data_IF_136960504538
#
_entry.id   IF_136960504538
#
_cell.length_a   1.000
_cell.length_b   1.000
_cell.length_c   1.000
_cell.angle_alpha   90.00
_cell.angle_beta   90.00
_cell.angle_gamma   90.00
#
_symmetry.space_group_name_H-M   'P 1'
#
loop_
_entity.id
_entity.type
_entity.pdbx_description
1 polymer ?
#
# COMPACT_ATOMS: atom_id res chain seq x y z
N UNK A 1 23.52 12.44 -13.98
CA UNK A 1 24.04 12.67 -15.44
C UNK A 1 22.66 13.28 -16.18
N UNK A 2 22.89 14.10 -16.30
CA UNK A 2 21.98 14.98 -17.13
C UNK A 2 21.42 14.51 -18.28
N UNK A 3 22.41 14.04 -19.12
CA UNK A 3 21.68 13.49 -20.62
C UNK A 3 21.20 11.92 -20.14
N UNK A 4 20.75 11.66 -19.13
CA UNK A 4 20.01 10.23 -20.01
C UNK A 4 18.44 10.41 -20.50
N UNK A 5 18.35 10.22 -21.59
CA UNK A 5 17.27 10.25 -22.11
C UNK A 5 16.15 10.04 -21.81
N UNK A 6 15.00 10.27 -21.25
CA UNK A 6 13.81 9.72 -20.45
C UNK A 6 13.29 9.51 -21.43
N UNK A 7 13.26 7.69 -21.74
CA UNK A 7 12.43 7.00 -22.14
C UNK A 7 11.42 6.81 -22.23
N UNK A 8 10.40 6.83 -22.74
CA UNK A 8 9.13 6.72 -22.42
C UNK A 8 8.92 5.14 -21.44
N UNK A 9 9.34 4.27 -21.57
CA UNK A 9 9.39 2.97 -21.47
C UNK A 9 10.28 3.10 -20.16
N UNK A 10 9.38 3.27 -18.86
CA UNK A 10 9.78 3.32 -17.82
C UNK A 10 9.72 2.41 -17.03
N UNK A 11 10.65 1.36 -16.58
CA UNK A 11 11.21 0.77 -15.23
C UNK A 11 11.28 -0.92 -16.50
N UNK A 12 12.35 -1.79 -15.70
CA UNK A 12 12.15 -3.04 -16.22
C UNK A 12 10.89 -3.89 -16.83
N UNK A 13 10.98 -4.58 -17.73
CA UNK A 13 9.68 -5.66 -17.87
C UNK A 13 9.20 -5.90 -17.42
N UNK A 14 9.93 -6.83 -16.08
CA UNK A 14 8.82 -7.14 -14.89
C UNK A 14 8.19 -6.39 -14.07
N UNK A 15 8.37 -5.14 -14.31
CA UNK A 15 7.31 -4.51 -13.67
C UNK A 15 6.02 -4.23 -14.90
N UNK A 16 6.38 -3.83 -15.71
CA UNK A 16 5.44 -4.60 -16.23
C UNK A 16 4.19 -5.52 -17.01
N UNK A 17 5.23 -6.88 -16.56
CA UNK A 17 4.23 -8.09 -16.26
C UNK A 17 3.64 -8.16 -14.66
N UNK A 18 4.14 -7.68 -13.81
CA UNK A 18 3.95 -7.24 -12.50
C UNK A 18 2.64 -6.60 -12.16
N UNK A 19 2.49 -5.42 -13.27
CA UNK A 19 1.29 -4.90 -13.47
C UNK A 19 0.19 -5.56 -14.03
N UNK A 20 0.31 -5.85 -14.69
CA UNK A 20 -0.69 -6.98 -15.84
C UNK A 20 -1.18 -8.08 -15.06
N UNK A 21 -0.08 -8.56 -14.50
CA UNK A 21 -0.84 -10.37 -13.99
C UNK A 21 -1.47 -9.63 -12.28
N UNK A 22 -1.26 -8.41 -11.71
CA UNK A 22 -2.16 -7.93 -10.39
C UNK A 22 -3.17 -7.63 -10.98
N UNK A 23 -3.38 -6.68 -12.34
CA UNK A 23 -4.66 -5.93 -12.58
C UNK A 23 -5.57 -7.49 -12.63
N UNK A 24 -5.03 -8.52 -13.73
CA UNK A 24 -5.98 -9.60 -13.68
C UNK A 24 -6.06 -10.14 -12.40
N UNK A 25 -5.47 -10.60 -11.55
CA UNK A 25 -5.55 -11.67 -10.22
C UNK A 25 -6.83 -10.17 -9.14
N UNK A 26 -6.04 -9.46 -9.22
CA UNK A 26 -6.94 -8.20 -8.51
C UNK A 26 -8.90 -8.22 -9.37
N UNK A 27 -8.98 -8.23 -10.59
CA UNK A 27 -10.09 -8.17 -11.43
C UNK A 27 -10.97 -9.17 -10.96
N UNK A 28 -10.46 -10.26 -10.90
CA UNK A 28 -10.79 -12.02 -10.11
C UNK A 28 -11.06 -12.21 -9.02
N UNK A 29 -10.17 -11.06 -8.14
CA UNK A 29 -10.30 -11.30 -6.51
C UNK A 29 -11.79 -10.51 -6.43
N UNK A 30 -11.99 -9.32 -7.09
CA UNK A 30 -13.06 -8.40 -6.58
C UNK A 30 -14.19 -8.96 -7.57
N UNK A 31 -14.24 -10.11 -8.08
CA UNK A 31 -15.63 -10.91 -8.60
C UNK A 31 -15.70 -12.22 -7.51
N UNK A 32 -14.95 -12.29 -7.11
CA UNK A 32 -14.93 -13.78 -6.12
C UNK A 32 -13.60 -13.37 -5.16
N UNK A 33 -14.00 -12.60 -4.04
CA UNK A 33 -13.77 -12.04 -2.82
C UNK A 33 -12.65 -12.98 -2.09
N UNK A 34 -13.37 -14.30 -2.21
CA UNK A 34 -12.61 -15.27 -1.37
C UNK A 34 -11.32 -15.50 -1.89
N UNK A 35 -11.10 -15.34 -3.36
CA UNK A 35 -9.60 -15.68 -3.89
C UNK A 35 -8.36 -14.51 -3.33
N UNK A 36 -8.93 -13.30 -2.80
CA UNK A 36 -8.14 -12.53 -2.22
C UNK A 36 -6.58 -12.95 -1.97
N UNK A 37 -6.94 -13.84 -0.70
CA UNK A 37 -5.46 -14.25 -0.52
C UNK A 37 -4.54 -15.34 -1.51
N UNK A 38 -5.29 -16.26 -2.00
CA UNK A 38 -4.74 -16.98 -2.87
C UNK A 38 -3.66 -15.77 -3.88
N UNK A 39 -4.46 -14.67 -4.29
CA UNK A 39 -3.99 -13.59 -5.48
C UNK A 39 -2.93 -12.86 -4.79
N UNK A 40 -3.10 -12.83 -3.50
CA UNK A 40 -1.90 -11.90 -3.08
C UNK A 40 -0.57 -12.56 -2.65
N UNK A 41 -0.74 -14.00 -2.04
CA UNK A 41 0.35 -14.98 -1.91
C UNK A 41 1.03 -15.07 -3.38
N UNK A 42 0.27 -15.65 -4.49
CA UNK A 42 0.92 -15.63 -5.61
C UNK A 42 1.65 -14.36 -6.34
N UNK A 43 1.06 -13.35 -6.26
CA UNK A 43 1.81 -12.17 -6.61
C UNK A 43 2.79 -11.54 -5.69
N UNK A 44 2.92 -12.00 -4.21
CA UNK A 44 4.15 -12.38 -3.47
C UNK A 44 4.74 -12.90 -3.45
N UNK A 45 4.75 -14.38 -3.79
CA UNK A 45 5.78 -15.16 -4.54
C UNK A 45 6.21 -14.57 -5.67
N UNK A 46 5.42 -14.46 -7.05
CA UNK A 46 5.99 -13.97 -8.13
C UNK A 46 6.87 -12.86 -8.02
N UNK A 47 6.33 -11.73 -7.69
CA UNK A 47 7.25 -10.25 -7.54
C UNK A 47 7.83 -10.08 -6.51
N UNK A 48 7.58 -10.39 -5.18
CA UNK A 48 8.15 -9.56 -4.26
C UNK A 48 9.05 -10.38 -3.35
N UNK A 49 8.83 -11.98 -3.43
CA UNK A 49 9.94 -12.80 -2.67
C UNK A 49 11.55 -12.96 -2.91
N UNK A 50 11.59 -12.17 -3.82
CA UNK A 50 13.51 -11.69 -4.20
C UNK A 50 13.66 -10.17 -3.98
N UNK A 51 14.35 -10.11 -3.96
CA UNK A 51 15.29 -8.50 -3.68
C UNK A 51 15.36 -8.49 -5.44
N UNK A 52 15.49 -7.39 -5.71
CA UNK A 52 15.45 -6.88 -7.19
C UNK A 52 15.97 -5.23 -7.36
N UNK A 53 16.95 -5.27 -7.42
CA UNK A 53 17.62 -3.97 -7.70
C UNK A 53 17.32 -3.38 -9.30
N UNK A 54 17.05 -2.43 -9.44
CA UNK A 54 16.81 -1.45 -10.47
C UNK A 54 17.83 -0.07 -10.48
N UNK A 55 18.34 0.16 -11.42
CA UNK A 55 19.18 1.56 -11.35
C UNK A 55 18.25 2.07 -12.47
N UNK A 56 18.30 3.32 -12.26
CA UNK A 56 17.98 4.66 -13.22
C UNK A 56 18.24 5.90 -12.28
N UNK A 57 17.28 7.08 -13.10
CA UNK A 57 16.48 8.61 -12.64
C UNK A 57 15.79 7.75 -11.63
N UNK A 58 15.38 8.88 -10.58
CA UNK A 58 14.33 9.12 -10.13
C UNK A 58 13.22 8.91 -10.12
N UNK A 59 12.89 9.35 -11.88
CA UNK A 59 11.88 9.82 -12.41
C UNK A 59 11.47 8.38 -12.85
N UNK A 60 12.36 7.54 -13.66
CA UNK A 60 12.26 6.17 -14.30
C UNK A 60 12.18 5.19 -12.89
N UNK A 61 12.54 5.67 -11.48
CA UNK A 61 11.90 4.77 -10.65
C UNK A 61 10.77 4.50 -9.81
N UNK A 62 9.94 5.79 -9.97
CA UNK A 62 9.20 6.83 -9.27
C UNK A 62 7.42 6.44 -9.93
N UNK A 63 7.93 7.18 -11.88
CA UNK A 63 6.70 7.60 -12.12
C UNK A 63 6.43 6.15 -12.77
N UNK A 64 5.32 5.86 -12.50
CA UNK A 64 4.47 5.27 -13.37
C UNK A 64 3.07 5.35 -13.83
N UNK A 65 2.66 4.92 -14.80
CA UNK A 65 1.78 5.40 -15.96
C UNK A 65 0.37 5.33 -14.79
N UNK A 66 -0.87 5.86 -14.94
CA UNK A 66 -1.72 5.40 -14.62
C UNK A 66 -2.32 3.96 -14.51
N UNK A 67 -2.24 3.37 -13.59
CA UNK A 67 -3.50 1.83 -13.99
C UNK A 67 -4.81 1.59 -14.55
N UNK A 68 -5.54 3.16 -14.32
CA UNK A 68 -6.73 3.40 -15.20
C UNK A 68 -7.83 2.57 -14.47
N UNK A 69 -7.89 2.24 -13.46
CA UNK A 69 -9.16 2.24 -12.54
C UNK A 69 -8.81 2.92 -11.08
N UNK A 70 -10.07 2.63 -10.84
CA UNK A 70 -10.78 3.57 -9.63
C UNK A 70 -10.05 2.85 -8.22
N UNK A 71 -9.50 3.65 -7.60
CA UNK A 71 -8.76 3.01 -6.50
C UNK A 71 -9.06 3.59 -5.72
N UNK A 72 -9.50 3.25 -3.76
CA UNK A 72 -9.33 3.88 -2.83
C UNK A 72 -8.16 3.66 -2.21
N UNK A 73 -8.43 4.41 -1.60
CA UNK A 73 -6.64 4.29 -0.52
C UNK A 73 -6.73 5.64 0.63
N UNK A 74 -6.45 4.59 1.48
CA UNK A 74 -6.33 5.18 3.42
C UNK A 74 -4.92 4.51 3.57
N UNK A 75 -4.40 6.06 4.58
CA UNK A 75 -3.08 5.91 4.55
C UNK A 75 -3.31 6.48 6.47
N UNK A 76 -2.80 5.89 7.62
CA UNK A 76 -2.52 6.17 8.59
C UNK A 76 -0.70 6.30 8.89
N UNK A 77 -0.48 7.08 9.98
CA UNK A 77 0.68 7.35 10.52
C UNK A 77 0.93 7.52 11.90
N UNK A 78 1.99 6.80 12.22
CA UNK A 78 1.93 6.36 13.78
C UNK A 78 3.75 7.28 14.13
N UNK A 79 3.91 7.15 15.53
CA UNK A 79 5.39 7.10 15.95
C UNK A 79 5.73 5.98 15.47
N UNK A 80 7.21 6.21 14.98
CA UNK A 80 8.13 4.86 15.21
C UNK A 80 8.53 3.88 16.55
N UNK A 81 8.36 4.84 17.30
CA UNK A 81 8.28 3.94 19.12
C UNK A 81 7.13 2.99 19.05
N UNK A 82 5.96 3.25 18.63
CA UNK A 82 4.76 2.66 18.59
C UNK A 82 4.69 1.47 17.53
N UNK A 83 5.37 1.54 16.14
CA UNK A 83 5.23 0.91 15.37
C UNK A 83 4.91 -0.78 15.25
N UNK A 84 6.23 -1.41 16.27
CA UNK A 84 6.27 -2.81 16.57
C UNK A 84 4.89 -3.13 17.26
N UNK A 85 4.25 -2.49 18.16
CA UNK A 85 3.22 -3.04 19.04
C UNK A 85 1.79 -2.95 17.93
N UNK A 86 1.94 -1.73 17.36
CA UNK A 86 0.89 -1.71 16.31
C UNK A 86 0.62 -2.23 15.23
N UNK A 87 1.77 -2.71 14.28
CA UNK A 87 2.27 -3.60 13.69
C UNK A 87 1.65 -5.46 14.04
N UNK A 88 1.82 -5.61 15.63
CA UNK A 88 1.67 -7.01 16.11
C UNK A 88 0.08 -6.84 16.00
N UNK A 89 -0.75 -5.70 16.53
CA UNK A 89 -2.13 -5.66 16.82
C UNK A 89 -2.97 -5.61 15.49
N UNK A 90 -2.21 -5.12 14.24
CA UNK A 90 -3.26 -4.66 12.94
C UNK A 90 -2.96 -6.58 12.22
N UNK A 91 -1.81 -7.04 13.05
CA UNK A 91 -1.74 -8.33 12.02
C UNK A 91 -3.10 -9.60 13.16
N UNK A 92 -3.16 -9.16 14.24
CA UNK A 92 -3.93 -10.20 14.91
C UNK A 92 -5.28 -9.25 14.57
N UNK A 93 -5.70 -8.46 14.11
CA UNK A 93 -7.36 -7.61 13.73
C UNK A 93 -7.04 -8.48 12.23
N UNK A 94 -6.38 -8.10 11.26
CA UNK A 94 -6.39 -8.79 9.94
C UNK A 94 -6.79 -10.45 9.77
N UNK A 95 -6.10 -11.01 10.87
CA UNK A 95 -6.30 -12.65 10.57
C UNK A 95 -7.52 -13.02 11.64
N UNK A 96 -8.46 -11.81 12.48
CA UNK A 96 -10.12 -11.97 12.63
C UNK A 96 -11.18 -11.79 11.44
N UNK A 97 -10.52 -11.33 10.18
CA UNK A 97 -11.39 -10.93 9.12
C UNK A 97 -11.70 -12.16 8.50
N UNK A 98 -13.28 -12.09 8.53
CA UNK A 98 -14.13 -13.61 7.39
C UNK A 98 -13.22 -13.26 6.12
N UNK A 99 -13.51 -14.45 5.20
CA UNK A 99 -13.34 -13.88 3.94
C UNK A 99 -14.17 -13.35 2.95
N UNK A 100 -14.78 -12.41 3.64
CA UNK A 100 -15.73 -11.22 3.20
C UNK A 100 -14.80 -10.02 3.50
N UNK A 101 -13.92 -9.95 4.19
CA UNK A 101 -13.45 -8.35 4.37
C UNK A 101 -11.61 -8.27 4.32
N UNK A 102 -11.54 -8.08 2.87
CA UNK A 102 -10.12 -7.75 2.27
C UNK A 102 -9.59 -6.45 2.14
N UNK A 103 -8.23 -6.57 2.07
CA UNK A 103 -7.50 -5.14 1.36
C UNK A 103 -6.79 -6.21 0.07
N UNK A 104 -7.30 -5.46 -0.90
CA UNK A 104 -7.00 -5.72 -2.27
C UNK A 104 -5.60 -6.39 -2.88
N UNK A 105 -4.69 -5.11 -2.31
CA UNK A 105 -3.39 -4.65 -2.34
C UNK A 105 -2.55 -4.77 -1.49
N UNK A 106 -1.23 -5.50 -1.30
CA UNK A 106 -0.31 -5.40 -0.53
C UNK A 106 -0.45 -3.91 0.37
N UNK A 107 -0.09 -4.06 1.37
CA UNK A 107 -0.12 -2.65 2.85
C UNK A 107 1.04 -2.08 2.10
N UNK A 108 1.47 -0.81 2.26
CA UNK A 108 2.36 -0.14 1.67
C UNK A 108 3.14 0.58 3.37
N UNK A 109 4.54 -0.11 3.74
CA UNK A 109 4.67 0.69 4.70
C UNK A 109 6.41 1.62 4.63
N UNK A 110 6.17 2.47 5.28
CA UNK A 110 7.02 4.30 4.66
C UNK A 110 7.54 4.17 6.13
N UNK A 111 9.03 4.17 6.36
CA UNK A 111 9.64 4.89 7.26
C UNK A 111 10.33 6.24 7.44
N UNK A 112 9.69 7.33 8.03
CA UNK A 112 9.74 8.62 7.76
C UNK A 112 10.87 9.63 8.79
N UNK A 113 11.88 9.75 8.81
CA UNK A 113 12.61 10.78 9.50
C UNK A 113 12.10 12.14 9.82
N UNK A 114 11.97 12.39 11.04
CA UNK A 114 11.30 13.75 11.73
C UNK A 114 12.21 14.94 10.74
N UNK A 115 11.12 15.69 10.39
CA UNK A 115 11.67 17.01 9.98
C UNK A 115 11.11 18.23 11.13
N UNK A 116 10.89 19.60 10.38
CA UNK A 116 10.67 20.36 10.87
C UNK A 116 9.82 21.51 10.11
N UNK A 117 9.09 20.42 9.09
CA UNK A 117 7.90 21.00 8.62
C UNK A 117 6.76 21.27 9.23
N UNK A 118 5.93 22.69 9.58
CA UNK A 118 5.10 22.53 9.92
C UNK A 118 3.26 21.23 9.55
N UNK A 119 3.67 21.51 8.10
CA UNK A 119 2.59 20.68 7.22
C UNK A 119 3.49 18.84 7.10
N UNK A 120 4.05 19.08 8.17
CA UNK A 120 4.83 17.17 7.93
C UNK A 120 3.94 16.51 9.12
N UNK A 121 3.50 15.37 8.43
CA UNK A 121 3.05 14.35 9.61
C UNK A 121 4.22 13.49 10.77
N UNK A 122 5.73 14.34 10.16
CA UNK A 122 6.91 13.57 10.29
C UNK A 122 7.05 14.65 11.48
N UNK A 123 6.81 15.73 11.67
CA UNK A 123 7.19 17.43 12.67
C UNK A 123 7.35 16.72 14.03
N UNK A 124 8.31 16.58 14.10
CA UNK A 124 9.40 16.78 15.97
C UNK A 124 9.18 14.92 15.99
N UNK A 125 9.30 13.81 15.39
CA UNK A 125 9.08 12.58 15.43
C UNK A 125 9.59 11.66 13.87
N UNK A 126 10.35 10.79 14.72
CA UNK A 126 10.41 9.78 14.07
C UNK A 126 8.96 8.96 12.94
N UNK A 127 8.17 8.85 12.11
CA UNK A 127 7.13 8.18 12.01
C UNK A 127 7.47 6.97 11.08
N UNK A 128 6.07 5.93 11.34
CA UNK A 128 5.88 5.45 10.04
C UNK A 128 4.42 5.34 10.05
N UNK A 129 4.57 4.81 8.27
CA UNK A 129 3.30 5.69 7.66
C UNK A 129 2.58 4.51 6.82
N UNK A 130 1.33 3.97 6.92
CA UNK A 130 0.95 2.74 6.26
C UNK A 130 -0.02 2.84 5.73
N UNK A 131 -0.24 2.74 4.10
CA UNK A 131 -1.06 2.85 3.59
C UNK A 131 -1.83 1.47 2.59
N UNK A 132 -3.51 1.53 2.29
CA UNK A 132 -4.03 0.17 2.19
C UNK A 132 -4.51 0.27 1.15
N UNK A 133 -4.50 -0.25 -0.08
CA UNK A 133 -5.23 0.30 -1.20
C UNK A 133 -5.93 -0.54 -1.01
N UNK A 134 -7.27 -0.52 -1.94
CA UNK A 134 -8.65 -1.56 -2.12
C UNK A 134 -8.86 -0.73 -4.03
N UNK A 135 -9.30 -1.48 -4.77
CA UNK A 135 -9.26 -1.23 -5.67
C UNK A 135 -11.29 -1.63 -5.64
N UNK A 136 -11.94 -0.48 -5.96
CA UNK A 136 -13.45 0.13 -5.94
C UNK A 136 -14.33 0.15 -4.76
N UNK A 137 -13.79 0.72 -3.87
CA UNK A 137 -14.33 0.31 -2.35
C UNK A 137 -15.75 0.34 -1.99
N UNK A 138 -16.66 0.31 -3.26
CA UNK A 138 -18.10 0.42 -3.02
C UNK A 138 -18.86 -1.09 -2.36
N UNK A 139 -17.12 -2.11 -1.96
CA UNK A 139 -18.38 -3.00 -1.54
C UNK A 139 -17.54 -2.83 0.20
N UNK A 140 -19.21 -2.78 0.52
CA UNK A 140 -18.95 -2.96 2.29
C UNK A 140 -18.02 -3.34 2.38
N UNK A 141 -17.24 -4.47 2.58
CA UNK A 141 -16.93 -5.24 3.50
C UNK A 141 -15.12 -4.30 3.21
N UNK A 142 -14.71 -3.83 2.10
CA UNK A 142 -13.58 -3.28 2.06
C UNK A 142 -13.75 -2.31 3.37
N UNK A 143 -14.91 -0.98 3.30
CA UNK A 143 -15.14 -0.05 4.08
C UNK A 143 -14.52 -0.54 5.40
N UNK A 144 -15.25 -1.85 5.83
CA UNK A 144 -15.19 -2.53 7.02
C UNK A 144 -14.08 -2.63 7.22
N UNK A 145 -13.02 -3.24 6.43
CA UNK A 145 -11.83 -3.53 6.90
C UNK A 145 -11.10 -2.19 7.16
N UNK A 146 -10.67 -1.18 6.19
CA UNK A 146 -10.24 -0.19 6.62
C UNK A 146 -10.56 0.51 7.62
N UNK A 147 -11.99 0.81 8.39
CA UNK A 147 -12.42 1.56 9.66
C UNK A 147 -11.50 0.16 10.66
N UNK A 148 -11.23 -0.82 10.47
CA UNK A 148 -10.60 -2.03 11.30
C UNK A 148 -9.61 -1.62 11.76
N UNK A 149 -8.67 -1.37 10.62
CA UNK A 149 -7.26 -0.83 11.13
C UNK A 149 -7.01 0.16 10.84
N UNK A 150 -8.44 1.40 10.88
CA UNK A 150 -8.35 3.24 11.52
C UNK A 150 -8.16 3.22 12.58
N UNK A 151 -9.34 1.52 13.17
CA UNK A 151 -9.22 1.70 14.58
C UNK A 151 -8.21 1.63 15.79
N UNK A 152 -7.23 0.41 14.88
CA UNK A 152 -5.93 0.19 15.45
C UNK A 152 -5.19 1.06 15.58
N UNK A 153 -5.09 1.85 14.45
CA UNK A 153 -4.05 3.33 14.40
C UNK A 153 -4.55 3.93 16.09
N UNK A 154 -5.82 4.63 15.89
CA UNK A 154 -6.50 5.98 16.79
C UNK A 154 -6.38 5.12 17.95
N UNK A 155 -6.18 4.11 18.82
CA UNK A 155 -5.75 3.69 19.92
C UNK A 155 -4.45 4.08 20.41
N UNK A 156 -3.37 4.12 19.54
CA UNK A 156 -1.99 4.37 20.01
C UNK A 156 -1.93 6.31 19.48
N UNK A 157 -2.88 6.48 19.21
CA UNK A 157 -2.39 8.44 18.84
C UNK A 157 -2.07 8.23 17.41
N UNK A 158 -2.33 7.56 16.55
CA UNK A 158 -2.19 7.56 14.95
C UNK A 158 -3.07 8.62 14.36
N UNK A 159 -2.49 9.08 13.07
CA UNK A 159 -3.15 10.16 12.65
C UNK A 159 -3.38 9.83 11.56
N UNK A 160 -4.94 9.94 10.92
CA UNK A 160 -5.09 9.57 9.17
C UNK A 160 -3.97 11.10 8.33
N UNK A 161 -3.71 10.36 7.24
CA UNK A 161 -3.24 11.18 6.56
C UNK A 161 -4.22 11.81 5.68
N UNK A 162 -3.65 13.10 4.90
CA UNK A 162 -5.13 14.32 4.43
C UNK A 162 -5.19 13.89 3.09
N UNK A 163 -4.65 13.00 2.44
CA UNK A 163 -4.49 13.12 0.94
C UNK A 163 -5.41 11.81 0.65
N UNK A 164 -6.00 11.56 1.36
CA UNK A 164 -6.69 9.87 1.02
C UNK A 164 -7.98 9.14 1.55
N UNK A 165 -8.93 9.96 1.23
CA UNK A 165 -10.30 10.03 0.77
C UNK A 165 -10.84 10.48 0.00
N UNK A 166 -10.73 9.72 -1.66
CA UNK A 166 -11.74 10.14 -2.39
C UNK A 166 -12.45 9.10 -2.68
#
# INVERSE_FOLDING_TARGET
NPDTEITENLGPAYLKHRRTASKILYKYSHTFPWTTAIANKLLYRGFFSSTKEHKGSLYQATVTKSRGSTIELAEWTIGLDKFPKVFEELKTEINKWSNKSFIHIPMDVRFVYKDKSCLSYAYGEDTVTMGCVSRNAATADTYEAFISIEKVFLRYGGKHHCVTRY
#
